data_IF_489062342265
#
_entry.id   IF_489062342265
#
_cell.length_a   1.000
_cell.length_b   1.000
_cell.length_c   1.000
_cell.angle_alpha   90.00
_cell.angle_beta   90.00
_cell.angle_gamma   90.00
#
_symmetry.space_group_name_H-M   'P 1'
#
loop_
_entity.id
_entity.type
_entity.pdbx_description
1 polymer ?
#
# COMPACT_ATOMS: atom_id res chain seq x y z
N UNK A 1 16.16 -5.58 -5.66
CA UNK A 1 15.13 -5.93 -5.38
C UNK A 1 16.02 -7.49 -5.52
N UNK A 2 16.27 -7.62 -6.90
CA UNK A 2 17.20 -8.80 -7.36
C UNK A 2 18.36 -9.16 -6.85
N UNK A 3 18.98 -8.46 -5.91
CA UNK A 3 20.40 -8.82 -5.31
C UNK A 3 20.45 -9.81 -4.56
N UNK A 4 21.54 -11.12 -4.55
CA UNK A 4 21.74 -12.44 -4.10
C UNK A 4 21.65 -11.60 -2.59
N UNK A 5 22.03 -10.24 -1.90
CA UNK A 5 22.37 -10.37 -0.50
C UNK A 5 20.61 -9.85 -0.47
N UNK A 6 20.41 -10.82 0.83
CA UNK A 6 18.91 -10.91 1.51
C UNK A 6 19.41 -9.77 2.59
N UNK A 7 20.03 -9.27 2.96
CA UNK A 7 20.10 -8.13 3.49
C UNK A 7 19.56 -6.66 3.15
N UNK A 8 20.30 -6.44 1.81
CA UNK A 8 20.21 -5.48 0.79
C UNK A 8 18.99 -5.39 0.03
N UNK A 9 17.80 -6.87 0.28
CA UNK A 9 16.91 -6.75 -0.61
C UNK A 9 15.94 -6.64 0.55
N UNK A 10 16.33 -6.55 2.16
CA UNK A 10 15.10 -6.47 3.45
C UNK A 10 15.00 -4.69 3.48
N UNK A 11 16.56 -4.38 3.69
CA UNK A 11 16.28 -3.13 3.60
C UNK A 11 15.79 -2.29 2.58
N UNK A 12 15.80 -2.75 1.00
CA UNK A 12 15.31 -1.62 0.01
C UNK A 12 13.60 -2.26 0.31
N UNK A 13 13.02 -3.16 0.57
CA UNK A 13 11.85 -3.58 0.62
C UNK A 13 11.36 -2.60 2.01
N UNK A 14 11.52 -2.22 3.23
CA UNK A 14 11.22 -2.03 4.40
C UNK A 14 11.45 -0.61 3.93
N UNK A 15 12.15 0.03 3.11
CA UNK A 15 12.36 1.42 2.63
C UNK A 15 11.37 2.01 1.84
N UNK A 16 11.01 1.22 1.09
CA UNK A 16 9.65 1.43 -0.04
C UNK A 16 8.69 1.41 0.45
N UNK A 17 8.84 0.51 1.71
CA UNK A 17 6.91 0.36 2.29
C UNK A 17 6.93 1.62 3.46
N UNK A 18 8.21 1.34 3.61
CA UNK A 18 8.10 3.10 4.99
C UNK A 18 7.45 3.83 4.06
N UNK A 19 8.24 4.61 3.32
CA UNK A 19 7.63 5.54 2.39
C UNK A 19 6.20 5.49 2.05
N UNK A 20 5.49 4.22 1.32
CA UNK A 20 4.35 4.54 1.03
C UNK A 20 3.75 4.61 2.20
N UNK A 21 3.73 3.98 3.28
CA UNK A 21 3.26 3.74 4.85
C UNK A 21 3.26 5.65 5.40
N UNK A 22 4.65 6.04 5.13
CA UNK A 22 4.35 6.91 5.81
C UNK A 22 4.22 8.55 5.48
N UNK A 23 4.64 8.31 4.11
CA UNK A 23 4.48 10.07 2.83
C UNK A 23 5.62 10.26 3.20
N UNK A 24 6.85 9.88 3.93
CA UNK A 24 8.63 10.39 3.59
C UNK A 24 9.10 10.07 2.58
N UNK A 25 10.45 11.34 2.27
CA UNK A 25 10.86 10.60 1.12
C UNK A 25 12.17 9.37 0.94
N UNK A 26 12.09 8.95 0.01
CA UNK A 26 13.20 7.88 0.63
C UNK A 26 14.32 8.28 0.77
N UNK A 27 15.40 7.73 1.54
CA UNK A 27 16.87 8.09 1.63
C UNK A 27 17.76 7.38 0.67
N UNK A 28 17.48 6.61 -0.26
CA UNK A 28 18.30 5.92 -1.08
C UNK A 28 17.09 6.75 -2.99
N UNK A 29 17.99 6.47 -3.84
CA UNK A 29 17.36 6.33 -5.22
C UNK A 29 17.62 5.26 -5.60
N UNK A 30 16.46 4.74 -6.09
CA UNK A 30 16.35 3.43 -6.84
C UNK A 30 16.01 3.27 -8.28
N UNK A 31 17.25 2.90 -9.04
CA UNK A 31 16.83 2.56 -10.62
C UNK A 31 16.35 1.49 -10.63
N UNK A 32 14.86 0.89 -11.04
CA UNK A 32 13.94 0.16 -11.37
C UNK A 32 13.25 0.51 -12.48
N UNK A 33 13.65 -0.68 -13.04
CA UNK A 33 13.42 -1.14 -14.66
C UNK A 33 12.20 -1.21 -14.20
N UNK A 34 10.96 -0.95 -14.17
CA UNK A 34 9.93 -2.36 -14.22
C UNK A 34 9.20 -2.03 -15.72
N UNK A 35 9.05 -3.79 -15.41
CA UNK A 35 8.28 -4.00 -16.86
C UNK A 35 7.47 -5.67 -16.57
N UNK A 36 6.63 -5.81 -17.32
CA UNK A 36 5.56 -7.05 -17.30
C UNK A 36 7.13 -8.35 -17.34
N UNK A 37 7.63 -8.77 -18.66
CA UNK A 37 9.02 -9.15 -18.36
C UNK A 37 9.41 -9.71 -17.02
N UNK A 38 9.84 -8.78 -16.40
CA UNK A 38 10.97 -8.77 -15.23
C UNK A 38 9.46 -9.13 -14.11
N UNK A 39 8.41 -8.62 -14.20
CA UNK A 39 7.46 -9.59 -13.05
C UNK A 39 7.12 -11.24 -13.35
N UNK A 40 7.43 -11.60 -14.71
CA UNK A 40 7.41 -12.56 -15.17
C UNK A 40 8.44 -13.33 -14.56
N UNK A 41 9.45 -12.87 -14.93
CA UNK A 41 10.87 -13.63 -14.54
C UNK A 41 10.92 -13.56 -12.70
N UNK A 42 10.43 -12.51 -12.30
CA UNK A 42 9.97 -12.41 -10.46
C UNK A 42 9.47 -13.58 -10.41
N UNK A 43 8.09 -13.94 -11.04
CA UNK A 43 6.90 -15.27 -10.75
C UNK A 43 7.73 -16.34 -10.98
N UNK A 44 8.89 -16.45 -12.09
CA UNK A 44 9.02 -17.57 -11.90
C UNK A 44 10.10 -18.24 -10.94
N UNK A 45 10.76 -17.30 -10.32
CA UNK A 45 11.61 -17.11 -9.45
C UNK A 45 11.55 -17.68 -8.04
N UNK A 46 10.10 -17.66 -7.59
CA UNK A 46 9.46 -17.79 -6.71
C UNK A 46 9.84 -18.86 -5.23
N UNK A 47 10.76 -19.59 -5.86
CA UNK A 47 11.00 -20.47 -4.48
C UNK A 47 12.35 -19.81 -3.34
N UNK A 48 12.57 -18.74 -4.25
CA UNK A 48 14.23 -18.40 -4.20
C UNK A 48 14.77 -16.83 -3.00
N UNK A 49 14.09 -16.33 -3.17
CA UNK A 49 14.27 -14.78 -3.27
C UNK A 49 13.29 -13.77 -2.95
N UNK A 50 12.14 -14.14 -2.70
CA UNK A 50 11.18 -12.86 -2.28
C UNK A 50 10.80 -12.85 -0.68
N UNK A 51 10.48 -11.80 -0.29
CA UNK A 51 9.94 -11.62 0.61
C UNK A 51 8.64 -11.06 0.94
N UNK A 52 7.76 -11.66 -0.08
CA UNK A 52 6.48 -11.54 0.37
C UNK A 52 5.75 -12.38 1.23
N UNK A 53 6.60 -13.67 1.76
CA UNK A 53 6.43 -14.77 2.80
C UNK A 53 6.18 -13.80 4.41
N UNK A 54 7.02 -12.71 4.22
CA UNK A 54 7.90 -12.12 5.33
C UNK A 54 6.59 -10.78 5.51
N UNK A 55 6.60 -10.08 4.28
CA UNK A 55 5.43 -8.74 4.92
C UNK A 55 4.58 -8.49 4.01
N UNK A 56 3.64 -9.67 3.44
CA UNK A 56 2.83 -10.45 2.70
C UNK A 56 2.23 -9.34 1.28
N UNK A 57 3.38 -8.36 0.83
CA UNK A 57 3.24 -7.64 -0.02
C UNK A 57 4.14 -8.66 -1.04
N UNK A 58 3.25 -8.21 -2.51
CA UNK A 58 4.39 -9.16 -3.87
C UNK A 58 5.41 -8.32 -3.86
N UNK A 59 6.76 -8.61 -4.49
CA UNK A 59 7.78 -8.54 -4.74
C UNK A 59 7.87 -7.33 -6.17
N UNK A 60 6.96 -7.57 -7.01
CA UNK A 60 6.19 -7.12 -7.83
C UNK A 60 5.97 -5.64 -7.56
N UNK A 61 5.36 -5.34 -6.81
CA UNK A 61 4.60 -4.47 -6.11
C UNK A 61 4.96 -3.53 -5.55
N UNK A 62 6.06 -4.30 -4.55
CA UNK A 62 7.46 -2.92 -4.09
C UNK A 62 8.01 -2.53 -4.88
N UNK A 63 8.15 -3.40 -6.30
CA UNK A 63 9.09 -2.67 -7.15
C UNK A 63 8.32 -1.18 -7.96
N UNK A 64 7.09 -1.79 -8.19
CA UNK A 64 6.42 -0.57 -9.33
C UNK A 64 5.89 0.47 -8.04
N UNK A 65 5.74 0.52 -6.54
CA UNK A 65 6.05 1.49 -5.50
C UNK A 65 7.31 2.31 -5.69
N UNK A 66 8.59 1.60 -5.81
CA UNK A 66 9.42 2.47 -6.29
C UNK A 66 9.82 2.70 -7.60
N UNK A 67 8.91 2.08 -8.69
CA UNK A 67 9.05 2.76 -9.88
C UNK A 67 8.37 4.31 -10.03
N UNK A 68 7.17 4.29 -9.38
CA UNK A 68 6.18 5.63 -9.26
C UNK A 68 6.68 6.44 -8.30
N UNK A 69 7.73 5.74 -7.70
CA UNK A 69 7.96 7.51 -6.82
C UNK A 69 8.89 7.61 -7.57
N UNK A 70 10.24 7.05 -8.62
CA UNK A 70 10.91 7.43 -9.09
C UNK A 70 10.52 8.72 -10.32
N UNK A 71 9.23 8.21 -10.98
CA UNK A 71 8.61 8.89 -11.84
C UNK A 71 8.18 10.01 -11.37
N UNK A 72 7.77 10.41 -10.19
CA UNK A 72 7.83 11.79 -9.09
C UNK A 72 8.79 12.23 -9.00
N UNK A 73 9.72 11.96 -9.18
CA UNK A 73 10.87 13.13 -8.95
C UNK A 73 11.53 13.83 -10.70
N UNK A 74 11.05 12.84 -11.92
CA UNK A 74 11.18 13.50 -13.03
C UNK A 74 10.19 14.72 -13.49
N UNK A 75 10.81 16.01 -13.92
CA UNK A 75 9.54 16.81 -13.43
C UNK A 75 9.07 17.18 -14.74
N UNK A 76 9.37 16.33 -16.25
CA UNK A 76 9.05 16.50 -17.39
C UNK A 76 8.64 15.87 -18.30
N UNK A 77 8.20 14.29 -17.43
CA UNK A 77 7.64 12.94 -17.81
C UNK A 77 5.70 13.26 -18.09
N UNK A 78 5.30 13.36 -19.00
CA UNK A 78 4.23 13.07 -19.35
C UNK A 78 4.08 11.81 -18.74
N UNK A 79 3.04 11.88 -17.60
CA UNK A 79 3.47 10.55 -16.80
C UNK A 79 1.51 10.02 -17.16
N UNK A 80 0.71 11.10 -17.98
CA UNK A 80 -0.39 10.06 -18.57
C UNK A 80 -0.32 8.80 -19.06
N UNK A 81 0.61 9.06 -20.14
CA UNK A 81 0.81 7.38 -20.86
C UNK A 81 1.27 6.33 -19.78
N UNK A 82 2.31 6.67 -19.36
CA UNK A 82 2.49 5.62 -18.10
C UNK A 82 1.62 5.81 -16.63
N UNK A 83 0.70 6.44 -16.53
CA UNK A 83 -0.42 6.57 -15.96
C UNK A 83 -1.00 5.07 -16.60
N UNK A 84 -1.53 5.45 -17.74
CA UNK A 84 -2.44 4.52 -18.77
C UNK A 84 -1.83 3.10 -18.59
N UNK A 85 -0.33 3.21 -19.20
CA UNK A 85 0.12 1.53 -18.64
C UNK A 85 0.34 0.68 -17.26
N UNK A 86 -0.04 1.54 -16.92
CA UNK A 86 0.23 0.99 -15.35
C UNK A 86 -1.23 0.11 -15.15
N UNK A 87 -2.70 1.45 -15.62
CA UNK A 87 -3.69 0.93 -15.47
C UNK A 87 -3.70 -0.56 -15.89
N UNK A 88 -3.61 -0.44 -17.56
CA UNK A 88 -4.17 -1.24 -18.21
C UNK A 88 -3.13 -3.19 -17.91
N UNK A 89 -1.65 -2.50 -16.89
CA UNK A 89 -1.08 -4.34 -17.05
C UNK A 89 -1.47 -4.33 -15.33
N UNK A 90 -1.32 -3.81 -14.61
CA UNK A 90 -1.38 -3.71 -13.27
C UNK A 90 -2.20 -5.52 -12.72
N UNK A 91 -3.44 -5.54 -13.98
CA UNK A 91 -3.99 -6.17 -13.39
C UNK A 91 -3.53 -7.65 -14.14
N UNK A 92 -2.55 -7.46 -15.10
CA UNK A 92 -1.60 -8.97 -16.04
C UNK A 92 -0.84 -9.28 -15.18
N UNK A 93 -0.26 -8.38 -13.87
CA UNK A 93 0.75 -8.87 -13.16
C UNK A 93 0.49 -10.46 -12.66
N UNK A 94 1.63 -11.32 -12.41
CA UNK A 94 1.08 -12.96 -12.47
C UNK A 94 1.67 -12.94 -10.41
N UNK A 95 0.81 -13.10 -9.91
CA UNK A 95 1.57 -12.65 -8.50
C UNK A 95 1.20 -14.37 -8.03
N UNK A 96 2.55 -14.99 -6.98
CA UNK A 96 2.43 -16.18 -6.31
C UNK A 96 1.82 -16.55 -5.42
N UNK A 97 0.53 -17.84 -5.56
CA UNK A 97 0.12 -18.56 -4.35
C UNK A 97 0.39 -19.45 -4.25
N UNK A 98 0.39 -20.07 -2.99
CA UNK A 98 1.07 -21.49 -2.70
C UNK A 98 -0.29 -22.49 -3.29
N UNK A 99 0.16 -23.07 -4.17
CA UNK A 99 -0.82 -23.95 -4.53
C UNK A 99 -1.07 -25.07 -3.18
N UNK A 100 -0.23 -25.19 -2.14
CA UNK A 100 -0.57 -25.88 -0.88
C UNK A 100 -1.05 -25.57 0.12
N UNK A 101 -2.31 -25.97 0.57
CA UNK A 101 -3.23 -25.52 1.78
C UNK A 101 -4.46 -25.63 1.56
N UNK A 102 -4.99 -25.69 2.86
CA UNK A 102 -6.82 -24.83 3.11
C UNK A 102 -7.18 -24.36 2.10
N UNK A 103 -8.32 -24.77 1.29
CA UNK A 103 -9.17 -23.68 0.06
C UNK A 103 -9.12 -21.98 0.23
N UNK A 104 -9.65 -22.24 1.67
CA UNK A 104 -9.70 -20.92 2.75
C UNK A 104 -8.70 -20.10 2.86
N UNK A 105 -7.81 -20.82 3.12
CA UNK A 105 -6.88 -19.65 2.96
C UNK A 105 -5.99 -19.07 1.79
N UNK A 106 -6.25 -20.01 0.80
CA UNK A 106 -5.92 -19.46 -0.59
C UNK A 106 -6.80 -18.53 -0.68
N UNK A 107 -8.22 -18.23 -0.85
CA UNK A 107 -8.96 -17.59 -1.15
C UNK A 107 -8.83 -15.93 -0.13
N UNK A 108 -8.19 -16.08 1.16
CA UNK A 108 -7.94 -15.21 1.60
C UNK A 108 -6.45 -14.53 1.34
N UNK A 109 -5.61 -15.21 1.08
CA UNK A 109 -4.50 -14.83 -0.25
C UNK A 109 -4.75 -14.56 -0.90
N UNK A 110 -5.27 -14.70 -1.80
CA UNK A 110 -5.87 -14.01 -3.08
C UNK A 110 -6.55 -12.91 -3.02
N UNK A 111 -7.47 -12.52 -1.66
CA UNK A 111 -7.97 -11.14 -1.69
C UNK A 111 -7.16 -10.47 -0.88
N UNK A 112 -6.07 -10.71 -0.22
CA UNK A 112 -5.24 -10.01 0.28
C UNK A 112 -3.69 -9.04 -1.33
N UNK A 113 -3.84 -9.73 -1.97
CA UNK A 113 -3.30 -9.54 -3.43
C UNK A 113 -4.04 -8.65 -3.98
N UNK A 114 -5.65 -8.77 -3.86
CA UNK A 114 -6.24 -8.02 -5.01
C UNK A 114 -6.13 -6.91 -3.98
N UNK A 115 -6.08 -6.92 -2.49
CA UNK A 115 -6.60 -5.66 -1.91
C UNK A 115 -4.73 -4.29 -1.94
N UNK A 116 -3.84 -5.38 -2.20
CA UNK A 116 -2.80 -4.83 -2.94
C UNK A 116 -2.85 -4.12 -4.38
N UNK A 117 -3.22 -4.76 -5.52
CA UNK A 117 -3.38 -4.08 -6.38
C UNK A 117 -4.33 -2.57 -6.11
N UNK A 118 -5.37 -2.50 -5.01
CA UNK A 118 -6.35 -1.38 -4.88
C UNK A 118 -4.90 -0.51 -4.78
N UNK A 119 -4.25 -0.92 -3.42
CA UNK A 119 -3.45 0.19 -2.86
C UNK A 119 -2.29 0.83 -4.05
N UNK A 120 -2.02 -0.03 -4.26
CA UNK A 120 -1.26 0.76 -5.90
C UNK A 120 -1.38 1.75 -6.63
N UNK A 121 -3.21 1.71 -6.58
CA UNK A 121 -4.21 2.37 -7.65
C UNK A 121 -4.23 3.33 -7.26
N UNK A 122 -4.73 3.63 -6.24
CA UNK A 122 -4.75 4.47 -4.86
C UNK A 122 -2.91 5.20 -4.92
N UNK A 123 -2.15 4.99 -4.65
CA UNK A 123 -0.89 5.75 -4.62
C UNK A 123 -0.67 6.13 -5.50
N UNK A 124 -1.19 5.57 -6.66
CA UNK A 124 -0.68 6.07 -8.66
C UNK A 124 -1.36 7.35 -8.37
N UNK A 125 -2.64 6.99 -7.95
CA UNK A 125 -3.60 8.25 -8.38
C UNK A 125 -3.38 9.75 -7.28
N UNK A 126 -3.43 9.09 -6.00
CA UNK A 126 -2.80 10.48 -5.01
C UNK A 126 -1.73 11.30 -4.76
N UNK A 127 -0.42 9.83 -5.37
CA UNK A 127 0.61 10.81 -4.92
C UNK A 127 1.41 11.16 -6.35
N UNK A 128 1.63 10.11 -7.49
CA UNK A 128 1.99 10.44 -8.69
C UNK A 128 0.71 11.51 -9.42
N UNK A 129 -0.39 11.40 -9.79
CA UNK A 129 -1.27 12.64 -10.21
C UNK A 129 -1.70 13.30 -9.78
N UNK A 130 -1.01 13.54 -8.33
CA UNK A 130 -1.30 14.46 -7.35
C UNK A 130 -3.49 14.59 -6.84
N UNK A 131 -3.94 13.67 -7.60
CA UNK A 131 -5.39 13.59 -7.13
C UNK A 131 -5.97 13.60 -5.40
N UNK A 132 -6.80 14.02 -5.19
CA UNK A 132 -7.75 14.52 -3.87
C UNK A 132 -8.21 12.84 -3.58
N UNK A 133 -8.42 12.37 -2.44
CA UNK A 133 -9.54 11.52 -2.19
C UNK A 133 -11.06 11.26 -2.50
N UNK A 134 -11.52 12.62 -3.30
CA UNK A 134 -12.45 13.07 -4.33
C UNK A 134 -12.67 12.67 -5.21
N UNK A 135 -11.24 11.97 -5.86
CA UNK A 135 -11.02 11.92 -7.34
C UNK A 135 -11.57 10.46 -7.94
N UNK A 136 -12.63 10.79 -8.92
CA UNK A 136 -13.67 9.47 -8.80
C UNK A 136 -12.85 8.27 -9.85
N UNK A 137 -11.42 8.50 -9.73
CA UNK A 137 -10.53 7.78 -9.83
C UNK A 137 -10.54 6.87 -8.91
N UNK A 138 -10.26 7.64 -7.68
CA UNK A 138 -9.66 7.24 -6.52
C UNK A 138 -10.96 6.67 -5.33
N UNK A 139 -11.83 7.18 -5.85
CA UNK A 139 -13.08 6.47 -4.87
C UNK A 139 -13.48 5.50 -5.28
N UNK A 140 -13.46 5.40 -6.74
CA UNK A 140 -13.59 3.67 -7.39
C UNK A 140 -12.54 2.68 -6.89
N UNK A 141 -11.77 2.96 -6.71
CA UNK A 141 -10.49 2.01 -6.46
C UNK A 141 -11.07 1.64 -5.11
N UNK A 142 -11.01 2.83 -4.32
CA UNK A 142 -11.13 3.16 -2.54
C UNK A 142 -12.77 1.67 -2.87
N UNK A 143 -13.24 2.11 -3.20
CA UNK A 143 -14.72 1.32 -3.21
C UNK A 143 -14.20 -0.18 -3.00
N UNK A 144 -13.76 -0.22 -4.13
CA UNK A 144 -13.34 -2.06 -4.44
C UNK A 144 -12.47 -2.07 -3.12
N UNK A 145 -11.88 -1.80 -2.88
CA UNK A 145 -11.04 -1.95 -1.33
C UNK A 145 -11.99 -2.77 -0.39
N UNK A 146 -12.71 -1.65 0.23
CA UNK A 146 -13.37 -1.66 1.34
C UNK A 146 -14.51 -2.91 0.65
N UNK A 147 -14.83 -2.94 -0.19
CA UNK A 147 -15.63 -4.32 -0.20
C UNK A 147 -15.09 -5.65 0.15
N UNK A 148 -13.53 -5.58 -0.36
CA UNK A 148 -13.36 -6.56 -0.02
C UNK A 148 -12.78 -7.08 1.66
N UNK A 149 -12.46 -5.84 2.11
CA UNK A 149 -11.86 -5.68 3.31
C UNK A 149 -13.16 -6.20 4.28
N UNK A 150 -14.65 -5.54 3.94
CA UNK A 150 -15.87 -5.85 4.42
C UNK A 150 -16.02 -7.42 4.28
N UNK A 151 -15.89 -7.96 3.63
CA UNK A 151 -16.03 -9.57 2.87
C UNK A 151 -14.93 -10.75 3.40
N UNK A 152 -14.02 -10.10 4.27
CA UNK A 152 -12.85 -10.67 4.76
C UNK A 152 -13.08 -10.86 6.38
N UNK A 153 -13.09 -11.98 6.86
CA UNK A 153 -13.47 -12.00 8.62
C UNK A 153 -12.11 -11.85 9.07
N UNK A 154 -11.60 -10.86 10.21
CA UNK A 154 -10.47 -10.77 11.26
C UNK A 154 -9.91 -12.25 11.14
N UNK A 155 -8.78 -12.22 10.93
CA UNK A 155 -7.77 -13.54 10.85
C UNK A 155 -7.30 -13.42 12.63
N UNK A 156 -7.10 -14.46 13.33
CA UNK A 156 -6.33 -14.89 14.18
C UNK A 156 -4.85 -14.46 14.36
N UNK A 157 -3.97 -14.15 13.32
CA UNK A 157 -3.11 -13.92 12.80
C UNK A 157 -2.61 -12.81 12.48
N UNK A 158 -1.56 -11.79 13.12
CA UNK A 158 -1.62 -10.07 12.50
C UNK A 158 -1.91 -10.38 10.82
N UNK A 159 -2.59 -9.36 10.58
CA UNK A 159 -3.41 -9.54 9.08
C UNK A 159 -2.58 -8.86 8.37
N UNK A 160 -2.50 -9.37 7.14
CA UNK A 160 -1.06 -8.90 6.41
C UNK A 160 -2.27 -7.61 5.26
N UNK A 161 -3.22 -7.35 5.96
CA UNK A 161 -4.15 -6.07 5.16
C UNK A 161 -3.94 -4.67 6.32
N UNK A 162 -3.12 -5.17 7.61
CA UNK A 162 -2.71 -3.76 8.37
C UNK A 162 -2.14 -2.56 7.01
N UNK A 163 -0.99 -2.64 6.78
CA UNK A 163 -0.66 -2.07 5.86
C UNK A 163 -1.14 -1.31 4.89
N UNK A 164 -1.89 -2.35 3.71
CA UNK A 164 -3.04 -1.77 2.80
C UNK A 164 -4.33 -0.79 3.48
N UNK A 165 -4.79 -1.56 4.53
CA UNK A 165 -5.87 -0.20 5.45
C UNK A 165 -5.21 0.79 5.62
N UNK A 166 -4.23 1.00 6.33
CA UNK A 166 -3.19 2.13 6.28
C UNK A 166 -3.47 3.24 5.23
N UNK A 167 -2.69 2.72 4.08
CA UNK A 167 -2.83 3.10 2.96
C UNK A 167 -3.94 3.92 2.33
N UNK A 168 -5.01 2.68 2.27
CA UNK A 168 -6.27 3.19 1.48
C UNK A 168 -6.95 4.00 2.54
N UNK A 169 -7.16 3.95 4.24
CA UNK A 169 -7.08 4.93 4.82
C UNK A 169 -6.83 6.53 4.97
N UNK A 170 -5.44 6.37 4.44
CA UNK A 170 -5.91 7.84 3.85
C UNK A 170 -6.89 8.73 2.47
N UNK A 171 -7.28 7.45 1.98
CA UNK A 171 -8.42 8.03 0.99
C UNK A 171 -9.83 7.49 1.67
N UNK A 172 -10.17 7.86 2.64
CA UNK A 172 -11.33 7.56 3.14
C UNK A 172 -12.37 8.40 3.37
N UNK A 173 -13.15 8.52 3.20
CA UNK A 173 -14.39 9.97 3.39
C UNK A 173 -15.39 9.80 4.01
N UNK A 174 -16.15 8.47 4.03
CA UNK A 174 -17.14 8.19 4.78
C UNK A 174 -16.70 7.55 6.19
N UNK A 175 -17.84 8.09 6.94
CA UNK A 175 -17.49 7.80 8.20
C UNK A 175 -17.80 6.14 8.56
N UNK A 176 -18.66 5.51 8.03
CA UNK A 176 -18.88 3.95 8.22
C UNK A 176 -17.89 3.07 7.73
N UNK A 177 -17.14 3.59 6.60
CA UNK A 177 -15.72 3.29 6.19
C UNK A 177 -14.62 3.13 7.14
N UNK A 178 -14.36 4.67 7.87
CA UNK A 178 -13.66 5.08 8.88
C UNK A 178 -13.80 3.64 10.17
N UNK A 179 -14.84 3.76 10.63
CA UNK A 179 -15.29 3.15 11.89
C UNK A 179 -14.98 1.10 10.85
N UNK A 180 -14.85 1.09 9.91
CA UNK A 180 -14.47 -0.21 9.32
C UNK A 180 -12.99 -0.74 9.66
N UNK A 181 -12.39 0.11 9.15
CA UNK A 181 -10.65 0.68 9.17
C UNK A 181 -10.26 0.61 10.95
N UNK A 182 -10.88 1.08 11.67
CA UNK A 182 -10.57 1.42 13.57
C UNK A 182 -10.62 -0.01 13.99
N UNK A 183 -11.92 -0.29 13.51
CA UNK A 183 -11.99 -1.68 13.97
C UNK A 183 -11.40 -2.74 13.37
N UNK A 184 -10.86 -2.74 11.93
CA UNK A 184 -9.48 -3.88 11.69
C UNK A 184 -8.49 -3.43 12.27
N UNK A 185 -7.73 -1.99 12.60
CA UNK A 185 -6.32 -2.16 13.15
C UNK A 185 -6.58 -2.39 14.91
N UNK A 186 -7.49 -1.91 15.81
CA UNK A 186 -7.88 -2.12 16.65
C UNK A 186 -7.67 -3.40 17.42
N UNK A 187 -8.40 -4.52 16.35
CA UNK A 187 -9.06 -5.77 16.85
C UNK A 187 -7.33 -6.23 16.99
N UNK A 188 -6.28 -5.83 16.74
CA UNK A 188 -4.75 -6.48 16.21
C UNK A 188 -4.41 -5.96 17.70
N UNK A 189 -4.04 -6.46 18.63
CA UNK A 189 -3.67 -6.33 20.37
C UNK A 189 -2.11 -5.31 20.34
N UNK A 190 -1.29 -5.51 19.32
CA UNK A 190 -0.39 -4.64 18.85
C UNK A 190 -0.42 -3.10 18.74
N UNK A 191 -1.41 -3.21 17.55
CA UNK A 191 -2.05 -1.84 17.15
C UNK A 191 -2.90 -1.03 18.00
N UNK A 192 -3.77 -1.76 19.03
CA UNK A 192 -4.64 -0.92 19.97
C UNK A 192 -3.66 -0.70 20.97
N UNK A 193 -2.34 -0.96 21.31
CA UNK A 193 -1.71 -0.80 22.53
C UNK A 193 -0.73 1.18 22.44
N UNK A 194 -1.34 1.82 23.05
CA UNK A 194 -1.12 3.04 23.11
C UNK A 194 0.54 3.22 23.45
N UNK A 195 1.15 4.07 22.95
CA UNK A 195 2.87 4.35 22.73
C UNK A 195 3.38 3.33 22.13
N UNK A 196 2.63 2.11 21.15
CA UNK A 196 3.43 1.92 19.96
C UNK A 196 3.19 2.30 19.12
N UNK A 197 4.40 1.94 18.27
CA UNK A 197 4.55 2.46 16.78
C UNK A 197 3.75 2.05 16.05
N UNK A 198 3.16 0.72 16.04
CA UNK A 198 1.94 0.12 15.55
C UNK A 198 0.20 0.93 15.78
N UNK A 199 0.11 1.40 16.76
CA UNK A 199 -0.91 2.70 17.43
C UNK A 199 -0.70 3.72 16.77
N UNK A 200 0.22 4.33 16.49
CA UNK A 200 0.73 5.56 15.85
C UNK A 200 0.40 5.63 14.46
N UNK A 201 0.22 4.71 13.47
CA UNK A 201 -0.42 4.45 12.03
C UNK A 201 -2.40 5.15 12.22
N UNK A 202 -2.51 4.48 13.41
CA UNK A 202 -4.14 4.49 13.47
C UNK A 202 -4.29 6.20 13.83
N UNK A 203 -3.35 6.61 14.88
CA UNK A 203 -3.71 8.17 15.55
C UNK A 203 -3.20 9.17 14.01
N UNK A 204 -2.01 9.06 13.16
CA UNK A 204 -2.25 9.42 11.81
C UNK A 204 -3.28 9.28 11.19
N UNK A 205 -4.00 8.43 10.76
CA UNK A 205 -5.18 8.42 10.03
C UNK A 205 -6.60 8.98 10.71
N UNK A 206 -6.81 9.23 12.01
CA UNK A 206 -7.46 10.26 12.90
C UNK A 206 -6.76 11.55 12.78
N UNK A 207 -5.86 11.90 13.33
CA UNK A 207 -5.20 12.95 12.45
C UNK A 207 -6.11 13.98 11.17
N UNK A 208 -5.70 12.64 10.41
CA UNK A 208 -6.19 13.19 8.65
C UNK A 208 -7.48 13.68 8.84
N UNK A 209 -8.02 12.19 9.03
CA UNK A 209 -9.69 12.79 9.04
C UNK A 209 -10.45 14.30 9.87
N UNK A 210 -10.32 13.86 11.08
CA UNK A 210 -10.19 15.20 11.76
C UNK A 210 -9.92 16.60 11.23
N UNK A 211 -8.52 16.59 10.59
CA UNK A 211 -8.07 17.65 9.87
C UNK A 211 -9.06 17.86 8.66
N UNK A 212 -9.32 17.01 7.57
CA UNK A 212 -9.21 17.05 6.48
C UNK A 212 -11.25 17.50 6.50
N UNK A 213 -11.59 16.84 7.67
CA UNK A 213 -13.35 17.79 8.28
C UNK A 213 -13.21 18.84 8.56
N UNK A 214 -12.22 19.78 9.53
CA UNK A 214 -12.37 20.60 10.29
C UNK A 214 -12.03 21.89 8.60
N UNK A 215 -10.89 21.54 7.67
CA UNK A 215 -10.38 22.52 6.67
C UNK A 215 -11.65 22.03 5.60
N UNK A 216 -12.93 21.23 5.66
CA UNK A 216 -14.02 20.95 4.71
C UNK A 216 -13.39 20.68 3.16
N UNK A 217 -12.44 20.13 3.49
CA UNK A 217 -11.54 19.70 2.33
C UNK A 217 -11.28 17.94 1.85
N UNK A 218 -11.11 17.53 1.05
CA UNK A 218 -10.71 16.11 0.90
C UNK A 218 -9.44 16.28 1.22
N UNK A 219 -8.92 14.60 1.59
CA UNK A 219 -7.35 14.52 1.73
C UNK A 219 -6.80 14.53 0.03
N UNK A 220 -5.17 14.66 0.75
CA UNK A 220 -3.89 14.81 -0.47
C UNK A 220 -3.36 13.99 0.32
N UNK A 221 -2.48 12.88 -0.51
CA UNK A 221 -1.33 12.15 -0.17
C UNK A 221 -0.28 12.87 1.15
N UNK A 222 -0.05 14.59 0.93
CA UNK A 222 0.55 14.95 1.33
C UNK A 222 0.06 15.13 3.01
N UNK A 223 -0.40 14.83 3.18
CA UNK A 223 -1.56 14.73 4.54
C UNK A 223 -0.80 13.59 5.38
N UNK A 224 -0.56 12.99 4.98
CA UNK A 224 0.13 11.15 5.41
C UNK A 224 1.19 12.03 6.15
N UNK A 225 1.94 12.35 5.40
CA UNK A 225 3.38 12.90 5.88
C UNK A 225 3.17 14.18 6.66
N UNK A 226 2.38 14.89 6.88
CA UNK A 226 2.17 15.90 7.73
C UNK A 226 1.62 15.41 9.47
N UNK A 227 0.64 14.51 8.99
CA UNK A 227 0.43 13.93 10.03
C UNK A 227 1.33 12.97 10.84
N UNK A 228 1.87 12.04 9.75
CA UNK A 228 3.11 11.61 10.70
C UNK A 228 4.01 12.53 11.57
N UNK A 229 4.24 13.18 11.07
CA UNK A 229 4.93 14.40 11.61
C UNK A 229 4.20 15.08 13.19
N UNK A 230 3.39 15.22 12.86
CA UNK A 230 2.03 15.69 14.26
C UNK A 230 2.59 15.10 15.28
N UNK A 231 1.72 13.21 14.83
CA UNK A 231 1.57 12.01 15.42
C UNK A 231 2.73 11.86 16.30
N UNK A 232 4.25 11.54 15.45
CA UNK A 232 5.27 10.92 16.11
C UNK A 232 6.25 11.97 16.13
N UNK A 233 6.72 12.83 15.69
CA UNK A 233 7.89 14.18 16.10
C UNK A 233 8.83 13.98 14.95
N UNK A 234 8.95 12.81 13.98
CA UNK A 234 9.94 12.35 13.25
C UNK A 234 9.50 12.78 11.64
#
# INVERSE_FOLDING_TARGET
MLSPNLNLRHFGYLEILSNVATGRPLYFQFEVPFSLELCDQMYRMQDSCGLQWLYGVPDQFIMLFAWIYSLSQTPDSDNLELVAWIETNLPQIKLAIDHFGDPLLRIRRMAVLECWRFVVLIYLYMFLCKSNASDPRVVHTHTGFMRLIRGLKPGRHPDCLIAPIIIAGVATVEEQDRDTIRQRILNVQQWATRGTAANDHMRVLEDIWARTRAERRPAVWSDLREAYYRVSGQ
#
